data_IF_687695769670
#
_entry.id   IF_687695769670
#
_cell.length_a   1.000
_cell.length_b   1.000
_cell.length_c   1.000
_cell.angle_alpha   90.00
_cell.angle_beta   90.00
_cell.angle_gamma   90.00
#
_symmetry.space_group_name_H-M   'P 1'
#
loop_
_entity.id
_entity.type
_entity.pdbx_description
1 polymer ?
#
# COMPACT_ATOMS: atom_id res chain seq x y z
N UNK A 1 -1.85 5.10 5.40
CA UNK A 1 -1.68 4.90 3.56
C UNK A 1 -0.29 3.93 3.59
N UNK A 2 0.58 3.49 4.23
CA UNK A 2 0.92 2.55 4.07
C UNK A 2 0.65 1.29 3.47
N UNK A 3 -0.36 0.61 3.71
CA UNK A 3 -0.51 -0.60 2.98
C UNK A 3 -0.40 -0.24 1.83
N UNK A 4 -1.14 0.54 1.24
CA UNK A 4 -1.24 0.59 -0.35
C UNK A 4 0.26 0.84 -0.71
N UNK A 5 1.10 2.04 -0.25
CA UNK A 5 2.32 2.27 -1.23
C UNK A 5 3.16 0.39 -1.00
N UNK A 6 2.62 -0.18 0.38
CA UNK A 6 3.18 -1.75 -0.02
C UNK A 6 2.47 -2.15 -0.99
N UNK A 7 1.42 -2.55 -1.60
CA UNK A 7 0.97 -2.83 -2.83
C UNK A 7 1.54 -2.29 -3.83
N UNK A 8 1.60 -0.86 -3.93
CA UNK A 8 2.47 -0.33 -5.38
C UNK A 8 3.75 -1.08 -5.95
N UNK A 9 4.36 -0.58 -4.41
CA UNK A 9 5.87 -1.75 -4.79
C UNK A 9 6.08 -2.92 -4.78
N UNK A 10 4.66 -3.94 -4.56
CA UNK A 10 4.75 -5.31 -5.00
C UNK A 10 5.03 -5.21 -6.77
N UNK A 11 3.49 -4.57 -7.26
CA UNK A 11 3.37 -4.80 -8.24
C UNK A 11 4.52 -4.25 -9.40
N UNK A 12 5.18 -2.93 -8.64
CA UNK A 12 6.17 -2.52 -9.67
C UNK A 12 7.25 -3.40 -9.28
N UNK A 13 8.00 -3.89 -8.15
CA UNK A 13 8.66 -4.91 -8.11
C UNK A 13 8.59 -6.54 -9.18
N UNK A 14 7.31 -6.88 -9.38
CA UNK A 14 6.95 -7.79 -10.05
C UNK A 14 6.99 -7.07 -11.57
N UNK A 15 6.35 -5.71 -12.08
CA UNK A 15 6.37 -5.70 -13.25
C UNK A 15 7.71 -5.91 -14.08
N UNK A 16 7.47 -6.25 -15.56
CA UNK A 16 8.57 -6.54 -16.57
C UNK A 16 8.07 -6.12 -17.80
N UNK A 17 9.58 -5.54 -18.25
CA UNK A 17 11.09 -5.47 -17.43
C UNK A 17 10.92 -4.52 -16.51
N UNK A 18 11.73 -4.62 -15.85
CA UNK A 18 11.97 -3.91 -14.93
C UNK A 18 12.27 -1.90 -15.20
N UNK A 19 11.75 -1.06 -15.20
CA UNK A 19 12.36 0.45 -15.33
C UNK A 19 14.01 0.21 -15.28
N UNK A 20 14.15 0.86 -16.18
CA UNK A 20 15.80 1.03 -16.05
C UNK A 20 16.24 2.84 -16.49
N UNK A 21 14.94 3.65 -16.38
CA UNK A 21 15.34 5.01 -16.43
C UNK A 21 13.62 5.79 -15.30
N UNK A 22 14.13 7.18 -15.26
CA UNK A 22 12.89 7.84 -14.30
C UNK A 22 11.70 7.71 -14.98
N UNK A 23 11.52 8.19 -16.17
CA UNK A 23 10.37 7.83 -17.22
C UNK A 23 9.80 6.68 -16.61
N UNK A 24 10.34 5.70 -17.53
CA UNK A 24 9.41 4.38 -17.00
C UNK A 24 9.01 4.04 -15.54
N UNK A 25 10.14 4.59 -14.76
CA UNK A 25 9.36 4.02 -13.19
C UNK A 25 8.11 5.12 -13.10
N UNK A 26 8.12 5.99 -13.47
CA UNK A 26 7.02 7.29 -13.32
C UNK A 26 5.83 6.20 -13.75
N UNK A 27 5.84 6.26 -14.68
CA UNK A 27 4.90 5.16 -16.01
C UNK A 27 4.65 4.08 -15.23
N UNK A 28 5.56 3.09 -14.73
CA UNK A 28 5.53 1.78 -13.74
C UNK A 28 4.59 2.44 -12.43
N UNK A 29 4.68 3.35 -12.14
CA UNK A 29 4.07 3.85 -10.71
C UNK A 29 2.56 4.13 -11.26
N UNK A 30 2.41 4.80 -12.16
CA UNK A 30 1.00 5.59 -12.63
C UNK A 30 0.40 4.36 -13.32
N UNK A 31 0.54 3.34 -14.02
CA UNK A 31 0.11 1.67 -14.24
C UNK A 31 0.06 0.97 -12.74
N UNK A 32 0.73 1.03 -11.73
CA UNK A 32 0.25 -0.18 -10.68
C UNK A 32 -0.94 0.97 -9.90
N UNK A 33 -0.48 2.21 -9.91
CA UNK A 33 -1.88 2.71 -9.51
C UNK A 33 -3.05 2.24 -10.06
N UNK A 34 -3.36 2.60 -11.34
CA UNK A 34 -4.10 2.25 -11.82
C UNK A 34 -5.25 0.64 -12.00
N UNK A 35 -4.18 -0.03 -11.49
CA UNK A 35 -4.77 -1.20 -11.04
C UNK A 35 -4.82 -1.66 -9.88
N UNK A 36 -4.96 -0.61 -8.77
CA UNK A 36 -5.56 -0.53 -7.19
C UNK A 36 -6.88 -0.31 -7.31
N UNK A 37 -7.93 -1.38 -7.03
CA UNK A 37 -9.16 -0.86 -7.15
C UNK A 37 -9.81 -0.36 -5.83
N UNK A 38 -10.85 0.19 -5.79
CA UNK A 38 -11.41 0.80 -5.18
C UNK A 38 -11.77 -0.28 -3.61
N UNK A 39 -11.88 -1.55 -3.78
CA UNK A 39 -12.44 -2.22 -2.97
C UNK A 39 -11.25 -2.72 -1.93
N UNK A 40 -10.12 -3.20 -2.48
CA UNK A 40 -8.49 -2.79 -2.31
C UNK A 40 -8.36 -2.15 -0.97
N UNK A 41 -8.05 -0.77 -1.54
CA UNK A 41 -8.34 0.98 -0.54
C UNK A 41 -9.02 0.65 0.82
N UNK A 42 -10.25 0.34 0.91
CA UNK A 42 -11.34 -0.02 1.11
C UNK A 42 -11.25 -0.64 2.80
N UNK A 43 -10.74 -1.72 1.87
CA UNK A 43 -10.21 -2.83 3.28
C UNK A 43 -9.39 -2.94 4.51
N UNK A 44 -8.67 -1.32 3.69
CA UNK A 44 -7.78 -1.04 4.82
C UNK A 44 -8.42 0.26 5.72
N UNK A 45 -9.25 1.09 5.28
CA UNK A 45 -10.20 1.91 5.87
C UNK A 45 -11.56 0.86 6.89
N UNK A 46 -11.86 0.17 6.17
CA UNK A 46 -12.61 -0.93 7.21
C UNK A 46 -11.86 -1.72 8.46
N UNK A 47 -10.13 -1.77 8.20
CA UNK A 47 -9.59 -2.07 9.65
C UNK A 47 -9.42 -1.32 10.36
N UNK A 48 -8.95 0.17 10.23
CA UNK A 48 -8.92 1.21 10.97
C UNK A 48 -9.66 1.18 12.44
N UNK A 49 -10.53 0.71 13.05
CA UNK A 49 -11.34 0.33 14.24
C UNK A 49 -9.98 -0.66 14.78
N UNK A 50 -10.45 -1.54 14.02
CA UNK A 50 -8.82 -2.78 14.73
C UNK A 50 -7.21 -2.17 15.18
N UNK A 51 -7.23 -1.62 14.12
CA UNK A 51 -6.18 -0.51 14.17
C UNK A 51 -5.92 0.20 15.83
N UNK A 52 -6.85 1.40 15.87
CA UNK A 52 -7.06 2.08 16.64
C UNK A 52 -7.48 0.83 18.20
N UNK A 53 -8.19 -0.05 18.32
CA UNK A 53 -8.03 -0.71 19.58
C UNK A 53 -7.15 -1.30 19.58
N UNK A 54 -6.10 -1.77 18.56
CA UNK A 54 -4.78 -2.51 18.77
C UNK A 54 -3.76 -1.45 19.37
N UNK A 55 -4.00 -0.09 19.51
CA UNK A 55 -3.16 1.21 20.07
C UNK A 55 -3.49 1.35 20.94
N UNK A 56 -5.09 1.51 21.39
CA UNK A 56 -5.23 1.38 22.81
C UNK A 56 -4.83 0.28 23.89
N UNK A 57 -5.04 -1.08 23.66
CA UNK A 57 -4.75 -2.04 24.09
C UNK A 57 -3.37 -2.12 23.87
N UNK A 58 -2.44 -1.59 23.32
CA UNK A 58 -0.64 -1.39 23.44
C UNK A 58 -0.66 -0.03 24.34
N UNK A 59 -1.43 0.66 25.24
CA UNK A 59 -1.23 1.76 25.47
C UNK A 59 -0.63 3.00 24.79
N UNK A 60 -0.33 3.06 23.60
CA UNK A 60 0.17 3.70 22.67
C UNK A 60 1.28 3.13 21.96
N UNK A 61 1.83 2.32 22.39
CA UNK A 61 3.44 1.49 21.78
C UNK A 61 2.88 0.72 20.63
N UNK A 62 3.75 0.40 20.04
CA UNK A 62 3.96 -0.64 18.28
C UNK A 62 2.97 -1.52 18.44
N UNK A 63 2.10 -1.20 17.39
CA UNK A 63 1.27 -2.75 17.17
C UNK A 63 1.67 -3.28 15.58
N UNK A 64 0.89 -4.30 15.05
CA UNK A 64 1.57 -5.38 14.46
C UNK A 64 0.75 -4.65 13.55
N UNK A 65 0.26 -3.74 13.23
CA UNK A 65 -0.48 -2.69 11.92
C UNK A 65 0.71 -1.74 11.19
#
# INVERSE_FOLDING_TARGET
IEPVWHILKNLIRDFRPRPSSYDQLCDAILWAWDQITVDEIDQFVDRMPEVVDAVIESEGGHTRY
#
